data_IF_637216532616
#
_entry.id   IF_637216532616
#
_cell.length_a   1.000
_cell.length_b   1.000
_cell.length_c   1.000
_cell.angle_alpha   90.00
_cell.angle_beta   90.00
_cell.angle_gamma   90.00
#
_symmetry.space_group_name_H-M   'P 1'
#
loop_
_entity.id
_entity.type
_entity.pdbx_description
1 polymer ?
#
# COMPACT_ATOMS: atom_id res chain seq x y z
N UNK A 1 -21.79 1.17 4.97
CA UNK A 1 -22.38 1.73 6.32
C UNK A 1 -21.08 1.68 7.67
N UNK A 2 -20.75 2.24 7.99
CA UNK A 2 -19.68 2.01 8.64
C UNK A 2 -19.89 3.05 10.09
N UNK A 3 -20.44 1.53 11.21
CA UNK A 3 -21.05 2.10 12.23
C UNK A 3 -19.93 2.53 13.10
N UNK A 4 -19.66 3.64 13.05
CA UNK A 4 -18.63 4.24 14.59
C UNK A 4 -18.95 4.20 15.86
N UNK A 5 -18.88 3.03 15.87
CA UNK A 5 -18.93 2.34 17.50
C UNK A 5 -17.91 3.18 18.00
N UNK A 6 -19.28 4.35 19.51
CA UNK A 6 -18.25 4.82 20.53
C UNK A 6 -17.73 4.55 21.23
N UNK A 7 -16.50 4.81 22.02
CA UNK A 7 -16.06 3.90 22.85
C UNK A 7 -16.67 3.40 23.80
N UNK A 8 -17.04 1.95 24.04
CA UNK A 8 -17.95 1.29 25.10
C UNK A 8 -16.79 1.64 26.34
N UNK A 9 -17.21 1.75 27.64
CA UNK A 9 -16.61 1.62 28.72
C UNK A 9 -16.75 0.32 29.25
N UNK A 10 -15.64 0.06 29.82
CA UNK A 10 -14.94 -1.21 30.90
C UNK A 10 -16.02 -2.13 31.60
N UNK A 11 -17.27 -1.26 31.82
CA UNK A 11 -18.68 -1.58 32.49
C UNK A 11 -19.52 -1.45 31.48
N UNK A 12 -19.86 -1.38 30.44
CA UNK A 12 -20.68 -1.50 29.50
C UNK A 12 -21.53 -2.52 29.54
N UNK A 13 -22.60 -3.14 29.49
CA UNK A 13 -23.70 -4.23 29.09
C UNK A 13 -24.20 -4.45 28.00
N UNK A 14 -23.99 -3.65 26.97
CA UNK A 14 -24.59 -3.75 25.71
C UNK A 14 -24.13 -4.90 25.25
N UNK A 15 -25.41 -5.58 23.84
CA UNK A 15 -25.00 -7.32 23.94
C UNK A 15 -23.74 -7.16 23.04
N UNK A 16 -23.22 -6.22 22.21
CA UNK A 16 -22.17 -6.22 21.69
C UNK A 16 -20.86 -6.52 22.69
N UNK A 17 -20.69 -5.50 23.30
CA UNK A 17 -19.91 -6.04 24.80
C UNK A 17 -20.16 -7.54 25.58
N UNK A 18 -20.53 -7.80 25.54
CA UNK A 18 -21.27 -9.09 26.53
C UNK A 18 -20.93 -10.25 25.71
N UNK A 19 -21.33 -9.87 23.95
CA UNK A 19 -20.35 -10.96 22.70
C UNK A 19 -18.88 -10.78 23.36
N UNK A 20 -18.43 -9.75 22.67
CA UNK A 20 -17.12 -9.79 23.11
C UNK A 20 -16.43 -10.05 24.60
N UNK A 21 -16.93 -10.01 25.21
CA UNK A 21 -16.15 -10.14 26.72
C UNK A 21 -16.72 -11.87 26.99
N UNK A 22 -17.53 -12.42 26.38
CA UNK A 22 -17.56 -13.46 26.13
C UNK A 22 -16.57 -14.45 25.24
N UNK A 23 -16.51 -14.33 24.18
CA UNK A 23 -15.15 -14.60 23.02
C UNK A 23 -13.99 -14.75 23.80
N UNK A 24 -13.81 -13.15 24.25
CA UNK A 24 -12.75 -13.37 25.02
C UNK A 24 -12.33 -14.46 26.38
N UNK A 25 -13.23 -14.12 27.18
CA UNK A 25 -12.89 -15.63 28.20
C UNK A 25 -13.34 -17.01 27.65
N UNK A 26 -13.68 -17.06 26.23
CA UNK A 26 -13.76 -18.91 25.37
C UNK A 26 -12.14 -18.89 25.46
N UNK A 27 -11.80 -17.83 24.82
CA UNK A 27 -10.41 -17.74 24.06
C UNK A 27 -9.46 -18.27 25.22
N UNK A 28 -9.61 -17.21 26.24
CA UNK A 28 -8.29 -17.76 27.56
C UNK A 28 -8.95 -18.61 28.01
N UNK A 29 -9.69 -19.59 28.25
CA UNK A 29 -9.83 -20.94 28.59
C UNK A 29 -9.63 -22.07 27.55
N UNK A 30 -9.74 -21.62 26.60
CA UNK A 30 -9.17 -22.80 25.32
C UNK A 30 -7.79 -22.77 25.52
N UNK A 31 -7.09 -20.97 25.39
CA UNK A 31 -5.67 -21.09 25.57
C UNK A 31 -4.87 -21.81 27.12
N UNK A 32 -5.25 -21.96 27.53
CA UNK A 32 -5.27 -22.37 29.16
C UNK A 32 -5.39 -24.03 28.97
N UNK A 33 -6.28 -24.77 28.25
CA UNK A 33 -6.56 -25.77 28.10
C UNK A 33 -5.53 -26.84 27.26
N UNK A 34 -4.99 -25.88 26.13
CA UNK A 34 -4.05 -26.15 24.83
C UNK A 34 -2.78 -25.88 25.83
N UNK A 35 -2.48 -25.19 27.14
CA UNK A 35 -1.00 -24.76 27.65
C UNK A 35 -0.24 -24.04 27.29
N UNK A 36 -1.11 -23.15 26.47
CA UNK A 36 -0.51 -21.79 25.30
C UNK A 36 -0.33 -20.67 26.19
N UNK A 37 -0.13 -19.92 26.50
CA UNK A 37 0.23 -18.95 26.94
C UNK A 37 -1.35 -17.92 26.05
N UNK A 38 -2.08 -17.37 26.81
CA UNK A 38 -3.03 -15.99 26.05
C UNK A 38 -2.67 -15.13 25.80
N UNK A 39 -1.79 -14.40 26.36
CA UNK A 39 -0.41 -13.35 26.29
C UNK A 39 0.72 -13.65 25.74
N UNK A 40 1.49 -12.83 25.06
CA UNK A 40 3.02 -13.09 24.87
C UNK A 40 4.02 -11.45 24.69
N UNK A 41 5.22 -11.08 25.00
CA UNK A 41 5.75 -9.97 25.15
C UNK A 41 5.74 -9.77 23.44
N UNK A 42 5.81 -8.26 23.45
CA UNK A 42 5.97 -7.29 21.97
C UNK A 42 6.82 -7.50 21.45
N UNK A 43 7.76 -8.11 21.70
CA UNK A 43 9.24 -8.13 21.42
C UNK A 43 9.85 -8.15 20.23
N UNK A 44 9.09 -9.41 19.51
CA UNK A 44 8.97 -9.56 17.98
C UNK A 44 8.08 -9.45 17.61
N UNK A 45 6.92 -8.60 17.40
CA UNK A 45 5.70 -8.26 16.66
C UNK A 45 6.32 -7.00 16.50
N UNK A 46 7.47 -5.71 18.12
CA UNK A 46 7.98 -4.72 17.73
C UNK A 46 8.89 -4.41 16.67
N UNK A 47 9.83 -5.77 16.67
CA UNK A 47 11.28 -5.69 15.67
C UNK A 47 10.49 -6.05 14.26
N UNK A 48 9.59 -6.78 13.85
CA UNK A 48 8.78 -7.09 12.89
C UNK A 48 8.38 -5.22 12.01
N UNK A 49 7.08 -4.56 13.23
CA UNK A 49 6.73 -3.52 12.83
C UNK A 49 7.95 -2.40 12.20
N UNK A 50 8.97 -2.20 13.34
CA UNK A 50 10.13 -1.44 12.80
C UNK A 50 10.66 -1.58 11.66
N UNK A 51 10.34 -3.19 11.06
CA UNK A 51 10.80 -3.06 9.60
C UNK A 51 10.11 -3.01 8.51
N UNK A 52 8.48 -2.66 8.75
CA UNK A 52 7.75 -1.86 8.11
C UNK A 52 7.83 -0.18 7.76
N UNK A 53 7.93 0.48 9.26
CA UNK A 53 7.89 1.53 9.69
C UNK A 53 9.58 1.92 8.70
N UNK A 54 10.54 1.49 8.80
CA UNK A 54 12.04 1.52 8.26
C UNK A 54 11.47 1.39 6.76
N UNK A 55 10.48 0.57 6.04
CA UNK A 55 10.60 0.48 4.74
C UNK A 55 9.51 1.93 4.16
N UNK A 56 8.92 3.03 4.99
CA UNK A 56 8.18 4.25 4.73
C UNK A 56 6.80 3.85 5.28
N UNK A 57 6.39 3.29 5.44
CA UNK A 57 4.80 2.87 6.14
C UNK A 57 4.37 3.49 7.43
N UNK A 58 3.17 3.90 7.30
CA UNK A 58 2.87 4.67 8.68
C UNK A 58 2.03 3.51 9.57
N UNK A 59 2.24 4.29 11.02
CA UNK A 59 1.46 3.19 11.70
C UNK A 59 -0.06 2.79 11.42
N UNK A 60 -0.83 3.76 11.47
CA UNK A 60 -2.27 3.47 10.37
C UNK A 60 -2.26 2.87 9.39
N UNK A 61 -1.21 2.65 8.28
CA UNK A 61 -1.41 2.18 7.17
C UNK A 61 -0.96 1.02 7.43
N UNK A 62 0.13 -0.04 8.34
CA UNK A 62 0.31 -1.11 9.01
C UNK A 62 -0.86 -1.88 9.97
N UNK A 63 -1.46 -0.86 10.73
CA UNK A 63 -2.81 -1.54 11.60
C UNK A 63 -3.91 -2.08 10.77
N UNK A 64 -4.12 -1.08 9.72
CA UNK A 64 -5.51 -0.98 8.49
C UNK A 64 -5.37 -2.52 8.23
N UNK A 65 -4.89 -3.69 7.00
CA UNK A 65 -4.99 -4.90 7.26
C UNK A 65 -5.41 -6.03 7.83
N UNK A 66 -4.80 -5.19 9.54
CA UNK A 66 -4.85 -6.41 10.74
C UNK A 66 -6.09 -6.16 11.19
N UNK A 67 -7.00 -5.14 11.24
CA UNK A 67 -8.17 -4.27 12.13
C UNK A 67 -7.76 -3.59 12.91
N UNK A 68 -6.71 -2.93 12.90
CA UNK A 68 -6.01 -2.31 14.27
C UNK A 68 -5.90 -0.45 14.49
N UNK A 69 -5.93 -0.14 15.11
CA UNK A 69 -5.72 1.35 14.78
C UNK A 69 -3.76 1.72 15.04
N UNK A 70 -3.92 2.22 14.14
CA UNK A 70 -2.49 2.92 14.32
C UNK A 70 -1.95 3.34 15.31
N UNK A 71 -2.35 4.26 16.36
CA UNK A 71 -2.23 4.29 18.04
C UNK A 71 -2.28 2.55 18.91
N UNK A 72 -2.42 1.97 18.71
CA UNK A 72 -2.45 0.44 19.16
C UNK A 72 -0.84 -0.24 18.33
N UNK A 73 -0.55 -0.23 16.72
CA UNK A 73 0.45 -0.56 16.50
C UNK A 73 2.00 0.34 16.93
N UNK A 74 1.89 1.64 17.38
CA UNK A 74 2.39 2.86 17.86
C UNK A 74 2.89 2.39 19.15
N UNK A 75 1.88 1.59 20.24
CA UNK A 75 1.89 1.51 21.52
C UNK A 75 3.06 0.09 21.52
N UNK A 76 2.64 -0.52 20.83
CA UNK A 76 3.56 -2.32 20.29
C UNK A 76 5.00 -2.04 20.53
N UNK A 77 5.38 -0.96 19.61
CA UNK A 77 7.09 -0.28 18.78
C UNK A 77 7.10 0.40 20.27
N UNK A 78 6.30 1.15 20.64
CA UNK A 78 7.07 1.69 21.48
C UNK A 78 7.24 1.40 23.33
N UNK A 79 6.64 0.20 23.50
CA UNK A 79 6.85 -0.87 24.71
C UNK A 79 6.81 -1.85 24.12
N UNK A 80 8.36 -2.48 23.83
CA UNK A 80 8.73 -3.95 23.27
C UNK A 80 8.67 -4.56 24.42
N UNK A 81 8.38 -4.29 25.47
CA UNK A 81 8.67 -5.44 26.99
C UNK A 81 7.40 -5.76 27.24
N UNK A 82 6.06 -4.26 26.83
CA UNK A 82 4.64 -4.65 26.89
C UNK A 82 4.13 -6.43 26.32
N UNK A 83 3.20 -6.42 26.84
CA UNK A 83 2.08 -7.78 26.64
C UNK A 83 0.97 -7.26 25.78
N UNK A 84 1.33 -8.59 25.07
CA UNK A 84 -0.36 -8.51 23.37
C UNK A 84 -0.80 -9.72 23.87
N UNK A 85 -2.32 -9.86 23.35
CA UNK A 85 -2.78 -11.14 22.73
C UNK A 85 -2.24 -11.71 22.07
N UNK A 86 -1.91 -13.05 22.12
CA UNK A 86 -1.16 -13.79 21.17
C UNK A 86 -1.57 -14.31 19.85
N UNK A 87 -3.07 -13.54 19.87
CA UNK A 87 -3.59 -13.53 18.55
C UNK A 87 -3.61 -12.27 17.59
N UNK A 88 -2.89 -10.97 18.23
CA UNK A 88 -2.78 -9.94 17.63
C UNK A 88 -1.09 -10.20 17.44
N UNK A 89 -0.28 -11.02 17.87
CA UNK A 89 1.14 -11.04 17.46
C UNK A 89 1.30 -12.08 16.30
N UNK A 90 0.06 -12.72 15.69
CA UNK A 90 0.08 -13.90 14.57
C UNK A 90 -0.71 -12.85 13.78
N UNK A 91 -1.49 -12.19 13.89
CA UNK A 91 -1.64 -11.22 12.76
C UNK A 91 -0.23 -10.43 12.38
N UNK A 92 0.39 -10.03 13.20
CA UNK A 92 2.07 -8.73 12.81
C UNK A 92 2.66 -10.16 12.73
N UNK A 93 2.71 -11.00 12.78
CA UNK A 93 3.95 -12.02 12.09
C UNK A 93 3.40 -12.66 10.94
N UNK A 94 1.68 -12.89 10.45
CA UNK A 94 1.70 -12.87 9.43
C UNK A 94 1.49 -11.99 8.20
N UNK A 95 1.74 -10.34 8.64
CA UNK A 95 1.38 -9.29 7.85
C UNK A 95 2.43 -9.42 6.95
N UNK A 96 1.63 -9.11 5.87
CA UNK A 96 2.75 -9.33 4.41
C UNK A 96 3.01 -8.08 3.89
N UNK A 97 3.97 -7.07 3.21
CA UNK A 97 4.16 -6.03 2.38
C UNK A 97 3.14 -5.78 1.33
N UNK A 98 2.98 -6.79 1.07
CA UNK A 98 1.94 -6.74 -0.32
C UNK A 98 0.44 -6.18 0.25
N UNK A 99 -0.02 -6.33 1.21
CA UNK A 99 -1.08 -5.78 2.54
C UNK A 99 -1.05 -4.74 2.51
N UNK A 100 0.01 -4.04 2.82
CA UNK A 100 -0.16 -2.56 3.38
C UNK A 100 0.30 -1.69 2.40
N UNK A 101 -1.50 -1.04 2.28
CA UNK A 101 -1.44 0.50 1.42
C UNK A 101 -0.64 1.50 1.98
N UNK A 102 0.52 1.84 1.13
CA UNK A 102 1.23 2.89 1.58
C UNK A 102 0.32 4.11 1.77
N UNK A 103 -0.80 4.51 1.23
CA UNK A 103 -1.55 5.63 2.08
C UNK A 103 -1.22 6.38 0.64
N UNK A 104 -0.51 7.48 1.11
CA UNK A 104 -0.30 8.98 -0.41
C UNK A 104 1.38 8.68 -0.60
N UNK A 105 1.46 8.31 -1.51
CA UNK A 105 3.22 8.57 -2.37
C UNK A 105 3.09 9.49 -3.45
N UNK A 106 4.60 9.57 -3.60
CA UNK A 106 5.06 11.12 -4.86
C UNK A 106 4.40 10.33 -5.75
N UNK A 107 3.39 10.78 -6.73
CA UNK A 107 3.40 10.37 -8.22
C UNK A 107 4.54 10.71 -9.19
N UNK A 108 5.78 10.42 -8.69
CA UNK A 108 7.20 10.66 -9.81
C UNK A 108 7.08 9.60 -10.03
N UNK A 109 7.27 8.42 -9.72
CA UNK A 109 7.61 7.12 -10.61
C UNK A 109 6.65 6.64 -10.86
N UNK A 110 5.33 7.15 -10.72
CA UNK A 110 3.99 6.57 -11.97
C UNK A 110 4.00 7.61 -12.69
N UNK A 111 4.27 8.69 -12.71
CA UNK A 111 4.42 9.87 -14.06
C UNK A 111 4.93 9.04 -14.77
N UNK A 112 6.77 8.93 -14.73
CA UNK A 112 7.73 8.20 -14.95
C UNK A 112 7.76 7.16 -15.99
N UNK A 113 6.81 5.90 -15.49
CA UNK A 113 6.35 4.74 -16.07
C UNK A 113 5.41 4.69 -16.63
N UNK A 114 4.09 6.14 -16.76
CA UNK A 114 3.30 6.12 -17.77
C UNK A 114 4.04 6.96 -19.12
N UNK A 115 4.72 7.96 -18.60
CA UNK A 115 5.44 8.61 -19.58
C UNK A 115 6.41 7.38 -20.84
N UNK A 116 6.81 6.56 -19.95
CA UNK A 116 7.61 5.18 -20.70
C UNK A 116 7.15 4.22 -21.44
N UNK A 117 5.55 3.86 -21.06
CA UNK A 117 4.38 3.51 -21.98
C UNK A 117 4.30 4.30 -22.54
N UNK A 118 4.16 5.41 -23.04
CA UNK A 118 3.24 6.44 -24.13
C UNK A 118 4.61 6.53 -24.97
N UNK A 119 5.85 6.38 -24.78
CA UNK A 119 6.82 6.56 -25.78
C UNK A 119 6.77 5.26 -26.50
N UNK A 120 7.08 4.15 -25.35
CA UNK A 120 6.89 2.85 -26.64
C UNK A 120 5.65 2.76 -27.35
N UNK A 121 4.40 4.13 -27.14
CA UNK A 121 3.57 3.77 -28.14
C UNK A 121 1.80 3.36 -27.71
N UNK A 122 2.08 3.10 -26.50
CA UNK A 122 1.11 2.99 -25.43
C UNK A 122 -0.31 4.16 -25.10
N UNK A 123 -1.46 4.22 -25.89
CA UNK A 123 -1.85 5.34 -25.37
C UNK A 123 -2.97 5.47 -24.58
N UNK A 124 -2.37 6.52 -23.42
CA UNK A 124 -3.37 7.08 -22.47
C UNK A 124 -4.55 6.35 -22.01
N UNK A 125 -5.95 6.33 -22.96
CA UNK A 125 -7.05 5.81 -22.47
C UNK A 125 -6.98 4.34 -22.66
N UNK A 126 -5.98 3.16 -23.56
CA UNK A 126 -5.62 2.14 -23.25
C UNK A 126 -4.98 1.85 -21.81
N UNK A 127 -3.81 2.40 -21.62
CA UNK A 127 -2.99 2.45 -19.92
C UNK A 127 -4.26 2.32 -19.33
N UNK A 128 -5.36 3.38 -19.05
CA UNK A 128 -6.29 3.55 -18.27
C UNK A 128 -7.36 2.13 -18.00
N UNK A 129 -7.68 1.50 -19.11
CA UNK A 129 -8.67 0.59 -19.10
C UNK A 129 -7.23 -0.62 -18.62
N UNK A 130 -6.20 -0.58 -18.62
CA UNK A 130 -5.38 -1.95 -18.24
C UNK A 130 -5.05 -1.77 -16.73
N UNK A 131 -5.29 -0.88 -16.36
CA UNK A 131 -5.21 -0.43 -15.17
C UNK A 131 -6.42 -0.23 -14.25
N UNK A 132 -7.51 -0.59 -15.03
CA UNK A 132 -8.71 0.01 -13.65
C UNK A 132 -8.80 1.09 -13.21
N UNK A 133 -8.14 2.16 -13.89
CA UNK A 133 -8.03 3.63 -13.50
C UNK A 133 -8.61 4.54 -14.56
N UNK A 134 -9.52 5.67 -14.14
CA UNK A 134 -9.72 6.79 -15.20
C UNK A 134 -8.68 7.26 -16.10
N UNK A 135 -9.35 7.81 -17.01
CA UNK A 135 -8.17 8.12 -18.03
C UNK A 135 -7.56 9.71 -17.46
N UNK A 136 -8.33 10.83 -16.56
CA UNK A 136 -8.31 11.60 -16.22
C UNK A 136 -7.27 11.66 -15.19
N UNK A 137 -7.12 10.18 -14.69
CA UNK A 137 -6.53 10.04 -13.22
C UNK A 137 -4.94 9.82 -14.10
N UNK A 138 -4.77 8.82 -14.91
CA UNK A 138 -4.06 8.56 -15.67
C UNK A 138 -3.10 9.91 -16.60
N UNK A 139 -3.73 10.66 -17.21
CA UNK A 139 -3.71 11.88 -17.81
C UNK A 139 -3.14 12.89 -16.87
N UNK A 140 -3.75 13.21 -15.38
CA UNK A 140 -3.18 13.91 -14.53
C UNK A 140 -1.97 13.47 -14.17
N UNK A 141 -1.73 12.25 -14.06
CA UNK A 141 -0.39 11.91 -13.66
C UNK A 141 0.65 11.68 -14.70
N UNK A 142 0.81 11.49 -15.50
CA UNK A 142 1.31 11.61 -16.91
C UNK A 142 1.59 12.69 -17.54
N UNK A 143 0.76 13.85 -17.11
CA UNK A 143 1.25 15.20 -17.67
C UNK A 143 1.71 15.77 -16.32
N UNK A 144 1.35 15.60 -14.80
CA UNK A 144 2.88 15.83 -14.03
C UNK A 144 1.66 16.94 -13.22
N UNK A 145 0.75 17.03 -13.40
CA UNK A 145 -0.60 18.03 -12.67
C UNK A 145 -0.78 17.66 -11.39
N UNK A 146 -0.29 16.10 -11.31
CA UNK A 146 -0.69 16.29 -9.65
C UNK A 146 0.66 15.33 -8.42
N UNK A 147 1.05 15.63 -7.63
CA UNK A 147 2.29 15.53 -7.05
C UNK A 147 2.12 14.30 -6.31
N UNK A 148 1.09 14.01 -5.69
CA UNK A 148 0.62 12.88 -4.65
C UNK A 148 -0.62 12.29 -5.02
N UNK A 149 -0.54 10.41 -5.12
CA UNK A 149 -1.61 9.71 -5.18
C UNK A 149 -1.77 8.88 -4.34
N UNK A 150 -2.60 8.10 -4.42
CA UNK A 150 -2.75 6.61 -3.13
C UNK A 150 -2.19 5.89 -3.91
N UNK A 151 -1.11 5.29 -2.73
CA UNK A 151 -0.54 4.06 -3.05
C UNK A 151 -1.03 2.93 -3.77
N UNK A 152 -2.46 3.33 -3.83
CA UNK A 152 -3.16 1.77 -4.79
C UNK A 152 -3.41 1.94 -6.24
N UNK A 153 -3.37 3.31 -6.23
CA UNK A 153 -3.41 3.98 -7.69
C UNK A 153 -1.41 3.76 -8.50
N UNK A 154 -0.73 3.84 -7.45
CA UNK A 154 0.86 3.94 -8.11
C UNK A 154 0.91 2.80 -8.44
N UNK A 155 0.43 1.13 -7.42
CA UNK A 155 0.93 0.02 -7.31
C UNK A 155 0.12 -0.24 -8.82
N UNK A 156 -1.07 -0.17 -9.02
CA UNK A 156 -1.77 -0.20 -10.37
C UNK A 156 -1.08 0.48 -11.24
N UNK A 157 -0.35 1.43 -11.40
CA UNK A 157 -0.04 1.65 -12.67
C UNK A 157 1.68 0.97 -12.86
N UNK A 158 2.26 0.72 -11.33
CA UNK A 158 3.57 -0.26 -11.71
C UNK A 158 2.80 -1.17 -12.28
N UNK A 159 2.19 -2.17 -11.81
CA UNK A 159 1.37 -3.60 -12.43
C UNK A 159 1.39 -3.26 -13.61
N UNK A 160 0.48 -2.39 -14.05
CA UNK A 160 0.33 -2.03 -15.75
C UNK A 160 1.34 -2.16 -16.52
N UNK A 161 2.50 -1.26 -16.12
CA UNK A 161 3.94 -0.65 -16.57
C UNK A 161 4.48 -2.24 -16.77
N UNK A 162 4.70 -2.93 -15.62
CA UNK A 162 5.36 -4.48 -15.84
C UNK A 162 4.75 -5.50 -16.55
N UNK A 163 3.44 -5.09 -16.35
CA UNK A 163 2.93 -5.78 -17.98
C UNK A 163 3.80 -5.35 -19.31
N UNK A 164 2.97 -3.98 -19.83
CA UNK A 164 2.78 -3.64 -21.01
C UNK A 164 4.13 -3.06 -21.68
N UNK A 165 4.84 -3.23 -20.51
CA UNK A 165 6.47 -3.31 -21.13
C UNK A 165 7.28 -4.13 -22.04
N UNK A 166 7.01 -5.33 -21.22
CA UNK A 166 6.58 -6.88 -22.07
C UNK A 166 6.16 -6.94 -22.86
N UNK A 167 4.98 -6.08 -23.60
CA UNK A 167 4.00 -6.48 -24.69
C UNK A 167 4.40 -5.38 -25.88
N UNK A 168 4.21 -6.19 -27.16
CA UNK A 168 4.25 -4.56 -28.15
C UNK A 168 2.70 -4.10 -28.47
N UNK A 169 2.90 -2.63 -28.36
CA UNK A 169 2.17 -1.98 -28.18
C UNK A 169 0.84 -1.91 -29.79
N UNK A 170 -0.19 -1.75 -29.78
CA UNK A 170 -0.93 -1.57 -31.12
C UNK A 170 -0.25 -1.03 -32.47
N UNK A 171 -0.31 -1.80 -33.22
CA UNK A 171 0.52 -1.28 -34.61
C UNK A 171 -0.50 -0.88 -35.22
N UNK A 172 -1.03 0.41 -35.05
CA UNK A 172 -1.75 1.27 -35.48
C UNK A 172 -1.34 2.07 -35.71
N UNK A 173 -1.72 3.76 -36.67
CA UNK A 173 -0.94 4.64 -36.84
C UNK A 173 -1.59 5.59 -35.93
N UNK A 174 -2.18 5.72 -34.78
CA UNK A 174 -2.71 6.60 -33.56
C UNK A 174 -1.06 6.54 -32.61
N UNK A 175 -0.89 4.79 -32.48
CA UNK A 175 -0.20 4.25 -31.71
C UNK A 175 1.32 5.27 -32.28
N UNK A 176 1.38 4.70 -33.26
CA UNK A 176 2.58 5.22 -33.59
C UNK A 176 3.17 6.87 -33.66
N UNK A 177 1.72 7.57 -33.93
CA UNK A 177 1.65 9.39 -33.75
C UNK A 177 1.50 9.52 -32.38
N UNK A 178 1.40 8.92 -31.48
CA UNK A 178 1.32 9.61 -29.82
C UNK A 178 2.70 8.70 -29.34
N UNK A 179 3.44 7.78 -29.75
CA UNK A 179 4.96 7.62 -29.38
C UNK A 179 6.04 8.99 -29.57
N UNK A 180 5.50 9.46 -31.23
CA UNK A 180 6.12 10.92 -31.56
C UNK A 180 5.86 11.81 -30.79
N UNK A 181 4.46 11.97 -30.48
CA UNK A 181 3.90 13.49 -29.86
C UNK A 181 4.67 13.36 -28.29
N UNK A 182 4.86 12.23 -27.75
CA UNK A 182 5.44 11.95 -26.41
C UNK A 182 7.14 12.40 -26.39
N UNK A 183 7.31 12.00 -27.87
CA UNK A 183 9.25 12.54 -28.08
C UNK A 183 8.88 13.80 -28.16
N UNK A 184 8.27 14.35 -28.96
CA UNK A 184 8.07 16.08 -28.89
C UNK A 184 8.27 16.56 -27.57
N UNK A 185 7.52 16.12 -26.85
CA UNK A 185 7.00 16.55 -25.35
C UNK A 185 8.27 16.26 -24.33
N UNK A 186 9.76 15.80 -24.73
CA UNK A 186 10.48 15.66 -23.76
C UNK A 186 10.72 14.71 -22.93
N UNK A 187 9.62 13.60 -22.88
CA UNK A 187 9.49 12.44 -22.24
C UNK A 187 10.51 11.62 -22.53
N UNK A 188 11.27 11.01 -21.30
CA UNK A 188 12.53 9.53 -21.31
C UNK A 188 11.59 8.53 -21.23
N UNK A 189 12.47 7.76 -21.40
CA UNK A 189 12.06 6.09 -21.15
C UNK A 189 12.75 5.75 -19.88
N UNK A 190 12.15 5.01 -18.93
CA UNK A 190 12.35 4.53 -18.12
C UNK A 190 13.85 4.22 -17.36
N UNK A 191 14.52 3.70 -18.29
CA UNK A 191 16.22 3.22 -18.30
C UNK A 191 16.64 4.40 -18.22
N UNK A 192 16.12 5.44 -18.15
CA UNK A 192 17.16 7.11 -18.33
C UNK A 192 17.30 7.22 -16.82
N UNK A 193 16.59 6.89 -15.58
CA UNK A 193 16.59 6.95 -14.34
C UNK A 193 17.88 5.57 -13.58
N UNK A 194 17.83 5.61 -12.27
CA UNK A 194 18.98 4.86 -11.84
C UNK A 194 17.08 4.16 -10.76
N UNK A 195 16.83 5.46 -10.22
CA UNK A 195 15.58 5.46 -9.25
C UNK A 195 14.41 5.70 -9.49
N UNK A 196 13.28 5.21 -10.40
CA UNK A 196 12.26 5.91 -11.48
C UNK A 196 11.57 6.39 -9.92
N UNK A 197 11.34 6.25 -8.48
CA UNK A 197 10.54 7.06 -7.38
C UNK A 197 11.40 8.02 -7.14
N UNK A 198 12.77 8.12 -7.07
CA UNK A 198 13.49 9.19 -6.20
C UNK A 198 14.38 10.03 -7.35
N UNK A 199 14.91 9.13 -8.34
CA UNK A 199 16.48 9.93 -8.59
C UNK A 199 16.51 10.71 -9.92
N UNK A 200 16.92 11.52 -9.64
CA UNK A 200 17.35 12.51 -11.03
C UNK A 200 17.59 11.83 -11.96
N UNK A 201 17.36 12.05 -13.66
CA UNK A 201 17.60 11.59 -14.61
C UNK A 201 19.45 11.64 -14.85
N UNK A 202 19.66 10.25 -14.90
CA UNK A 202 20.88 10.08 -15.97
C UNK A 202 21.75 11.38 -16.53
N UNK A 203 22.85 11.94 -15.92
CA UNK A 203 23.33 12.68 -17.04
C UNK A 203 24.19 11.67 -18.40
N UNK A 204 23.55 11.42 -19.30
CA UNK A 204 24.32 11.24 -20.44
C UNK A 204 25.49 11.55 -20.76
N UNK A 205 26.48 11.45 -20.71
CA UNK A 205 27.75 12.35 -21.22
C UNK A 205 28.16 11.79 -22.03
#
# INVERSE_FOLDING_TARGET
>A
MTTTTAPHTLNCRCFMCRVARSNWERERVQAARDGVPYTTTCEQSAARLELFLAAGFTYKAIGRPMGMDGREVQRIVENPHGTMLRSTQEKIMNLQVSQIDPGKVTALGSMRRLRDLSLLGWRLPRIAEESGLSENAIRNVALGRVKIIMGTTAKAITNTHDRLSRMDPPADPRSRSWAKKSRTRGWSRLAAYNDPDNDKRRNCR
#
